data_IF_560157016493
#
_entry.id   IF_560157016493
#
_cell.length_a   1.000
_cell.length_b   1.000
_cell.length_c   1.000
_cell.angle_alpha   90.00
_cell.angle_beta   90.00
_cell.angle_gamma   90.00
#
_symmetry.space_group_name_H-M   'P 1'
#
loop_
_entity.id
_entity.type
_entity.pdbx_description
1 polymer ?
#
# COMPACT_ATOMS: atom_id res chain seq x y z
N UNK A 1 -17.77 0.12 -9.92
CA UNK A 1 -17.19 0.17 -8.40
C UNK A 1 -15.83 -0.57 -8.81
N UNK A 2 -14.78 -1.27 -9.00
CA UNK A 2 -13.92 -2.20 -9.21
C UNK A 2 -13.40 -2.14 -7.37
N UNK A 3 -13.42 -3.53 -7.29
CA UNK A 3 -12.76 -3.71 -5.27
C UNK A 3 -11.21 -4.48 -5.77
N UNK A 4 -10.49 -3.91 -5.34
CA UNK A 4 -9.17 -4.04 -5.36
C UNK A 4 -8.77 -4.33 -3.97
N UNK A 5 -8.06 -5.85 -3.97
CA UNK A 5 -7.22 -5.82 -2.64
C UNK A 5 -5.48 -5.93 -2.87
N UNK A 6 -5.12 -5.54 -1.96
CA UNK A 6 -3.72 -5.26 -1.42
C UNK A 6 -3.15 -5.42 0.31
N UNK A 7 -2.08 -5.97 0.01
CA UNK A 7 -1.21 -5.81 1.32
C UNK A 7 0.15 -5.71 1.59
N UNK A 8 0.43 -5.66 3.11
CA UNK A 8 1.87 -5.16 3.14
C UNK A 8 2.16 -6.47 4.81
N UNK A 9 2.72 -6.77 4.69
CA UNK A 9 3.51 -8.17 5.81
C UNK A 9 4.01 -7.35 6.76
N UNK A 10 3.40 -7.85 7.91
CA UNK A 10 3.96 -7.44 9.27
C UNK A 10 5.25 -7.88 9.87
N UNK A 11 6.34 -7.77 8.76
CA UNK A 11 8.24 -8.07 9.22
C UNK A 11 8.72 -7.31 9.86
N UNK A 12 8.32 -5.99 10.55
CA UNK A 12 9.62 -4.86 10.79
C UNK A 12 8.35 -3.69 10.29
N UNK A 13 9.74 -2.76 10.61
CA UNK A 13 9.35 -1.27 10.40
C UNK A 13 9.12 -1.23 8.41
N UNK A 14 8.08 -0.18 8.46
CA UNK A 14 7.57 0.33 6.92
C UNK A 14 8.84 1.06 6.97
N UNK A 15 9.51 1.33 5.46
CA UNK A 15 10.52 2.34 4.96
C UNK A 15 10.60 2.94 3.65
N UNK A 16 10.65 3.92 3.32
CA UNK A 16 10.60 4.59 2.10
C UNK A 16 10.14 3.66 0.94
N UNK A 17 10.54 2.54 0.40
CA UNK A 17 10.41 1.80 -0.32
C UNK A 17 9.22 1.07 -0.28
N UNK A 18 9.02 0.96 1.10
CA UNK A 18 7.12 0.52 0.54
C UNK A 18 6.30 1.34 0.90
N UNK A 19 6.52 3.00 0.92
CA UNK A 19 6.02 4.09 0.60
C UNK A 19 5.71 4.08 -0.77
N UNK A 20 6.56 4.21 -1.61
CA UNK A 20 6.99 4.36 -2.66
C UNK A 20 6.61 3.54 -3.52
N UNK A 21 6.72 2.18 -2.91
CA UNK A 21 6.35 1.04 -4.04
C UNK A 21 4.58 0.37 -4.04
N UNK A 22 3.66 0.98 -2.34
CA UNK A 22 2.76 0.29 -2.06
C UNK A 22 1.91 1.53 -1.63
N UNK A 23 1.96 2.15 -0.20
CA UNK A 23 1.42 2.87 0.95
C UNK A 23 0.45 4.10 0.19
N UNK A 24 1.75 4.56 -0.80
CA UNK A 24 1.18 5.57 -1.52
C UNK A 24 0.14 5.63 -2.87
N UNK A 25 0.19 4.33 -3.42
CA UNK A 25 -0.88 3.54 -3.90
C UNK A 25 -2.23 3.87 -3.59
N UNK A 26 -2.15 2.80 -2.33
CA UNK A 26 -3.30 2.16 -1.44
C UNK A 26 -4.20 3.36 -1.21
N UNK A 27 -4.07 5.03 -0.66
CA UNK A 27 -4.21 6.14 -0.64
C UNK A 27 -4.86 6.70 -2.01
N UNK A 28 -4.29 6.45 -3.20
CA UNK A 28 -4.86 7.12 -4.51
C UNK A 28 -6.85 6.05 -5.28
N UNK A 29 -6.44 4.57 -4.64
CA UNK A 29 -6.97 3.62 -5.08
C UNK A 29 -8.70 3.95 -3.70
N UNK A 30 -8.60 4.54 -2.51
CA UNK A 30 -9.38 4.80 -1.72
C UNK A 30 -10.54 5.78 -2.39
N UNK A 31 -10.35 6.66 -3.62
CA UNK A 31 -11.36 7.60 -4.43
C UNK A 31 -12.40 6.54 -5.44
#
# INVERSE_FOLDING_TARGET
METVLSGIRSTGNLHLGNYYGALRNFIKMQE
#
